data_IF_250800604619
#
_entry.id   IF_250800604619
#
_cell.length_a   1.000
_cell.length_b   1.000
_cell.length_c   1.000
_cell.angle_alpha   90.00
_cell.angle_beta   90.00
_cell.angle_gamma   90.00
#
_symmetry.space_group_name_H-M   'P 1'
#
loop_
_entity.id
_entity.type
_entity.pdbx_description
1 polymer ?
#
# COMPACT_ATOMS: atom_id res chain seq x y z
N UNK A 1 11.60 16.01 -3.61
CA UNK A 1 11.51 14.96 -3.59
C UNK A 1 10.75 13.99 -4.43
N UNK A 2 11.13 13.57 -5.67
CA UNK A 2 10.53 12.24 -6.07
C UNK A 2 9.73 11.33 -5.37
N UNK A 3 8.58 11.96 -4.60
CA UNK A 3 7.84 10.33 -4.27
C UNK A 3 7.64 9.44 -5.03
N UNK A 4 7.65 8.73 -4.71
CA UNK A 4 7.14 7.07 -5.46
C UNK A 4 6.51 6.54 -4.56
N UNK A 5 4.93 5.90 -5.14
CA UNK A 5 4.14 5.41 -4.82
C UNK A 5 4.32 4.52 -3.28
N UNK A 6 5.26 4.27 -3.51
CA UNK A 6 5.92 3.62 -1.87
C UNK A 6 6.26 4.06 -0.63
N UNK A 7 6.62 5.18 -1.20
CA UNK A 7 7.36 6.49 0.00
C UNK A 7 5.60 6.42 0.52
N UNK A 8 4.39 6.98 -0.56
CA UNK A 8 3.28 7.43 -0.02
C UNK A 8 2.61 6.39 1.26
N UNK A 9 3.11 5.13 0.40
CA UNK A 9 2.28 3.48 1.40
C UNK A 9 2.55 3.81 2.63
N UNK A 10 4.13 3.88 2.36
CA UNK A 10 4.74 3.65 3.75
C UNK A 10 4.78 4.59 4.98
N UNK A 11 4.41 5.95 4.02
CA UNK A 11 3.98 6.95 5.27
C UNK A 11 2.57 7.14 5.49
N UNK A 12 1.68 6.58 5.01
CA UNK A 12 0.00 6.60 5.29
C UNK A 12 0.20 5.02 6.20
N UNK A 13 1.02 4.35 6.31
CA UNK A 13 0.91 3.17 7.24
C UNK A 13 1.46 3.86 8.25
N UNK A 14 2.62 4.56 8.51
CA UNK A 14 3.60 5.22 9.28
C UNK A 14 2.53 6.08 10.75
N UNK A 15 1.98 6.78 9.80
CA UNK A 15 0.64 7.72 10.14
C UNK A 15 -0.15 6.88 11.02
N UNK A 16 -0.87 6.02 10.70
CA UNK A 16 -1.78 5.77 11.07
C UNK A 16 -1.61 4.63 12.55
N UNK A 17 -0.35 4.29 12.49
CA UNK A 17 0.59 2.90 13.52
C UNK A 17 1.23 4.10 14.43
N UNK A 18 1.37 5.60 14.25
CA UNK A 18 2.07 5.93 15.14
C UNK A 18 3.66 5.80 15.31
N UNK A 19 4.82 5.46 14.01
CA UNK A 19 5.22 4.86 13.93
C UNK A 19 6.50 5.46 12.96
N UNK A 20 7.77 5.31 13.09
CA UNK A 20 8.36 6.16 11.74
C UNK A 20 8.51 5.45 10.35
N UNK A 21 8.00 6.12 9.09
CA UNK A 21 8.30 5.65 7.87
C UNK A 21 9.89 4.94 8.05
N UNK A 22 10.71 4.61 8.45
CA UNK A 22 11.95 4.13 8.52
C UNK A 22 11.93 2.93 9.42
N UNK A 23 11.28 2.65 9.97
CA UNK A 23 11.02 1.49 10.62
C UNK A 23 9.94 0.39 10.16
N UNK A 24 9.09 0.65 8.81
CA UNK A 24 8.43 -0.35 7.90
C UNK A 24 9.40 -1.03 7.07
N UNK A 25 9.47 -1.78 7.26
CA UNK A 25 10.42 -2.60 5.79
C UNK A 25 9.08 -3.20 4.55
N UNK A 26 9.68 -2.79 3.60
CA UNK A 26 8.93 -2.59 2.73
C UNK A 26 8.35 -3.86 1.59
N UNK A 27 9.54 -4.66 1.42
CA UNK A 27 9.62 -5.97 0.86
C UNK A 27 8.48 -6.95 2.11
N UNK A 28 8.31 -6.35 3.49
CA UNK A 28 7.51 -7.69 4.38
C UNK A 28 6.02 -7.83 3.62
N UNK A 29 5.73 -8.44 4.39
CA UNK A 29 4.55 -8.88 4.48
C UNK A 29 3.88 -8.16 5.81
N UNK A 30 2.88 -6.99 5.04
CA UNK A 30 2.19 -5.81 6.07
C UNK A 30 1.18 -6.60 6.74
N UNK A 31 0.83 -7.71 6.50
CA UNK A 31 -0.29 -8.54 7.88
C UNK A 31 0.70 -9.42 8.65
N UNK A 32 1.37 -9.88 8.45
CA UNK A 32 2.21 -10.70 9.17
C UNK A 32 3.55 -10.14 10.06
N UNK A 33 3.49 -9.13 9.73
CA UNK A 33 4.30 -7.67 10.56
C UNK A 33 3.54 -7.06 11.47
N UNK A 34 1.94 -7.21 11.01
CA UNK A 34 1.24 -6.58 12.03
C UNK A 34 0.72 -5.14 12.16
N UNK A 35 1.87 -4.60 10.32
CA UNK A 35 1.47 -3.29 10.31
C UNK A 35 -0.01 -2.95 9.59
N UNK A 36 -0.62 -3.98 9.10
CA UNK A 36 -1.88 -4.17 8.04
C UNK A 36 -2.91 -4.58 8.72
N UNK A 37 -4.09 -4.54 9.35
CA UNK A 37 -4.99 -5.42 10.03
C UNK A 37 -6.06 -5.39 8.59
N UNK A 38 -7.21 -6.55 8.66
CA UNK A 38 -7.81 -6.52 7.78
C UNK A 38 -8.46 -5.44 7.60
N UNK A 39 -9.02 -4.74 8.40
CA UNK A 39 -9.76 -3.57 8.08
C UNK A 39 -8.97 -2.25 7.87
N UNK A 40 -7.72 -2.22 8.34
CA UNK A 40 -6.83 -1.36 7.48
C UNK A 40 -6.52 -1.36 6.21
N UNK A 41 -6.32 -2.57 5.43
CA UNK A 41 -5.85 -2.49 4.22
C UNK A 41 -7.04 -1.62 3.22
N UNK A 42 -7.88 -1.94 3.59
CA UNK A 42 -9.15 -1.77 3.37
C UNK A 42 -9.89 -0.44 2.79
N UNK A 43 -9.44 0.45 4.08
CA UNK A 43 -9.28 1.78 4.28
C UNK A 43 -7.88 2.30 3.39
N UNK A 44 -6.63 1.77 3.24
CA UNK A 44 -5.77 2.04 3.03
C UNK A 44 -5.79 1.90 1.47
N UNK A 45 -6.60 0.74 1.15
CA UNK A 45 -6.98 0.72 -0.78
C UNK A 45 -7.97 2.06 -1.27
N UNK A 46 -8.81 2.34 -0.08
CA UNK A 46 -9.86 3.62 -0.70
C UNK A 46 -9.04 4.54 -0.45
N UNK A 47 -7.93 5.36 0.31
CA UNK A 47 -7.13 6.20 -0.01
C UNK A 47 -6.29 6.41 -0.92
N UNK A 48 -5.65 5.00 -1.22
CA UNK A 48 -4.68 4.72 -2.72
C UNK A 48 -5.40 4.67 -4.07
N UNK A 49 -6.91 4.60 -3.59
CA UNK A 49 -7.84 5.17 -5.28
C UNK A 49 -7.92 6.50 -5.16
N UNK A 50 -8.38 7.29 -3.90
CA UNK A 50 -8.53 8.67 -4.25
C UNK A 50 -7.20 9.18 -4.32
N UNK A 51 -6.53 9.10 -3.49
CA UNK A 51 -5.02 9.61 -4.41
C UNK A 51 -4.05 9.36 -5.19
N UNK A 52 -4.53 8.25 -6.20
CA UNK A 52 -4.17 7.71 -7.51
C UNK A 52 -4.55 7.99 -8.48
N UNK A 53 -6.27 8.39 -8.31
CA UNK A 53 -6.90 7.93 -9.22
C UNK A 53 -7.32 6.59 -10.31
N UNK A 54 -6.94 5.63 -9.15
CA UNK A 54 -7.04 4.10 -9.54
C UNK A 54 -8.48 3.48 -8.86
N UNK A 55 -9.09 2.32 -9.42
CA UNK A 55 -9.77 1.76 -8.91
C UNK A 55 -9.23 -0.27 -8.45
N UNK A 56 -9.35 -0.77 -7.34
CA UNK A 56 -8.81 -2.30 -6.97
C UNK A 56 -10.52 -3.04 -7.60
N UNK A 57 -9.39 -4.06 -8.39
CA UNK A 57 -11.17 -5.15 -8.49
C UNK A 57 -10.44 -6.37 -7.67
N UNK A 58 -11.18 -7.12 -7.43
CA UNK A 58 -11.39 -8.31 -6.90
C UNK A 58 -10.02 -8.89 -7.42
N UNK A 59 -9.50 -9.38 -8.66
CA UNK A 59 -8.55 -10.02 -9.13
C UNK A 59 -7.20 -8.90 -8.52
N UNK A 60 -6.81 -7.77 -8.08
CA UNK A 60 -5.85 -7.14 -7.56
C UNK A 60 -5.98 -7.59 -6.10
N UNK A 61 -6.91 -7.84 -5.27
CA UNK A 61 -7.13 -8.34 -3.81
C UNK A 61 -7.06 -9.75 -3.91
N UNK A 62 -6.86 -10.27 -4.66
CA UNK A 62 -6.30 -12.10 -4.18
C UNK A 62 -4.84 -12.57 -4.81
N UNK A 63 -4.15 -10.78 -5.61
CA UNK A 63 -2.60 -11.08 -5.99
C UNK A 63 -1.55 -10.92 -4.76
N UNK A 64 -0.85 -11.58 -4.59
CA UNK A 64 0.19 -12.09 -3.73
C UNK A 64 0.31 -10.67 -3.22
N UNK A 65 1.21 -9.84 -4.30
CA UNK A 65 1.36 -8.54 -3.97
C UNK A 65 1.16 -7.46 -3.43
N UNK A 66 -0.29 -7.68 -2.68
CA UNK A 66 -1.49 -6.94 -2.43
C UNK A 66 -0.88 -7.23 -0.87
N UNK A 67 -0.36 -8.10 -0.25
CA UNK A 67 0.43 -8.13 1.24
C UNK A 67 1.85 -7.22 1.47
N UNK A 68 2.59 -6.91 0.15
CA UNK A 68 3.89 -6.12 0.32
C UNK A 68 3.91 -4.48 -0.10
N UNK A 69 4.73 -3.54 0.25
CA UNK A 69 4.76 -2.36 -0.03
C UNK A 69 4.63 -2.02 -1.39
N UNK A 70 5.65 -3.26 -1.87
CA UNK A 70 6.26 -2.99 -3.15
C UNK A 70 5.25 -3.50 -4.14
N UNK A 71 4.98 -4.75 -3.71
CA UNK A 71 3.63 -5.10 -4.52
C UNK A 71 2.57 -4.13 -4.83
N UNK A 72 2.28 -3.61 -3.80
CA UNK A 72 0.83 -2.35 -4.26
C UNK A 72 1.41 -1.01 -5.34
N UNK A 73 2.58 -0.57 -5.07
CA UNK A 73 3.19 0.37 -5.99
C UNK A 73 3.21 -0.80 -6.78
N UNK A 74 3.31 -1.75 -7.24
CA UNK A 74 3.43 -2.24 -8.64
C UNK A 74 2.40 -2.40 -9.24
N UNK A 75 0.89 -2.77 -8.40
CA UNK A 75 -0.52 -3.08 -8.95
C UNK A 75 -0.74 -1.40 -9.20
N UNK A 76 -0.33 -0.29 -8.67
CA UNK A 76 -0.60 0.80 -9.01
C UNK A 76 0.21 1.37 -9.93
N UNK A 77 1.14 1.34 -9.81
CA UNK A 77 1.97 1.80 -11.07
C UNK A 77 1.05 0.94 -12.43
N UNK A 78 0.80 -0.30 -12.76
CA UNK A 78 0.40 -0.94 -13.62
C UNK A 78 -0.96 -0.44 -14.31
N UNK A 79 -1.70 0.30 -13.14
CA UNK A 79 -2.92 0.90 -13.41
C UNK A 79 -2.79 2.44 -13.78
N UNK A 80 -2.08 3.30 -13.50
CA UNK A 80 -1.65 4.66 -14.02
C UNK A 80 -1.01 4.59 -15.07
N UNK A 81 -0.51 3.67 -15.83
CA UNK A 81 0.05 3.47 -17.27
C UNK A 81 -0.47 3.48 -18.17
N UNK A 82 -1.72 3.50 -17.91
CA UNK A 82 -3.10 3.01 -19.28
C UNK A 82 -4.08 4.46 -19.73
#
# INVERSE_FOLDING_TARGET
MNHTIEDFIVHHIAEKRGISADDIQRDADLFDSGYVDSLGVFNMMMSLEDEFGIRFIEDDLINPGISTVCGLAAIIAGKRGH
#
